data_IF_020677369255
#
_entry.id   IF_020677369255
#
_cell.length_a   1.000
_cell.length_b   1.000
_cell.length_c   1.000
_cell.angle_alpha   90.00
_cell.angle_beta   90.00
_cell.angle_gamma   90.00
#
_symmetry.space_group_name_H-M   'P 1'
#
loop_
_entity.id
_entity.type
_entity.pdbx_description
1 polymer ?
#
# COMPACT_ATOMS: atom_id res chain seq x y z
N UNK A 1 -1.84 -6.43 -0.12
CA UNK A 1 -2.49 -5.46 -0.92
C UNK A 1 -1.69 -5.27 -2.44
N UNK A 2 -2.35 -5.66 -3.56
CA UNK A 2 -2.25 -4.99 -4.41
C UNK A 2 -1.98 -3.72 -5.39
N UNK A 3 -1.14 -3.66 -6.53
CA UNK A 3 -0.85 -2.67 -7.17
C UNK A 3 -1.63 -2.20 -8.03
N UNK A 4 -1.81 -1.07 -8.56
CA UNK A 4 -2.45 -0.37 -9.71
C UNK A 4 -3.72 0.66 -9.45
N UNK A 5 -4.68 0.75 -10.21
CA UNK A 5 -5.71 1.41 -10.01
C UNK A 5 -7.05 1.29 -11.19
N UNK A 6 -8.09 1.11 -10.47
CA UNK A 6 -9.39 0.77 -10.83
C UNK A 6 -9.24 -0.61 -11.34
N UNK A 7 -9.77 -0.80 -12.55
CA UNK A 7 -9.47 -2.39 -12.91
C UNK A 7 -8.12 -2.55 -13.67
N UNK A 8 -7.33 -1.98 -13.62
CA UNK A 8 -5.81 -2.53 -13.61
C UNK A 8 -5.32 -2.82 -12.51
N UNK A 9 -4.52 -4.11 -12.36
CA UNK A 9 -3.90 -4.52 -11.18
C UNK A 9 -5.18 -5.05 -10.34
N UNK A 10 -6.37 -5.29 -10.91
CA UNK A 10 -7.23 -5.78 -9.75
C UNK A 10 -6.63 -7.68 -9.65
N UNK A 11 -7.06 -8.18 -8.63
CA UNK A 11 -6.68 -9.09 -7.97
C UNK A 11 -7.30 -10.15 -8.63
N UNK A 12 -6.41 -11.27 -9.48
CA UNK A 12 -7.43 -12.35 -9.43
C UNK A 12 -7.57 -13.84 -8.40
N UNK A 13 -8.39 -14.16 -8.66
CA UNK A 13 -8.18 -15.82 -7.62
C UNK A 13 -7.16 -16.39 -7.45
N UNK A 14 -6.23 -17.05 -8.55
CA UNK A 14 -5.33 -17.69 -8.64
C UNK A 14 -4.07 -17.30 -8.34
N UNK A 15 -4.10 -15.91 -8.37
CA UNK A 15 -2.81 -15.12 -7.59
C UNK A 15 -2.96 -15.33 -6.32
N UNK A 16 -4.01 -14.98 -5.48
CA UNK A 16 -4.37 -15.68 -4.35
C UNK A 16 -4.01 -16.38 -3.37
N UNK A 17 -4.85 -17.31 -4.38
CA UNK A 17 -4.01 -19.23 -4.79
C UNK A 17 -2.26 -19.70 -4.18
N UNK A 18 -1.94 -18.75 -5.48
CA UNK A 18 -0.47 -18.98 -5.61
C UNK A 18 0.30 -18.72 -4.47
N UNK A 19 -0.29 -17.39 -3.72
CA UNK A 19 0.41 -16.91 -2.72
C UNK A 19 0.20 -18.18 -1.38
N UNK A 20 -1.25 -18.46 -1.15
CA UNK A 20 -1.74 -19.06 0.02
C UNK A 20 -0.71 -20.86 -0.12
N UNK A 21 -0.52 -21.18 -1.34
CA UNK A 21 0.48 -22.37 -1.57
C UNK A 21 1.41 -22.30 -1.70
N UNK A 22 2.02 -21.05 -1.93
CA UNK A 22 3.83 -20.66 -1.94
C UNK A 22 4.07 -20.85 -0.56
N UNK A 23 3.02 -20.24 0.55
CA UNK A 23 3.52 -19.75 2.01
C UNK A 23 2.99 -20.60 2.66
N UNK A 24 2.34 -21.37 2.63
CA UNK A 24 1.49 -22.57 3.20
C UNK A 24 0.63 -21.78 4.18
N UNK A 25 -0.28 -20.49 3.94
CA UNK A 25 -0.54 -19.51 5.23
C UNK A 25 -2.37 -19.34 4.02
N UNK A 26 -2.95 -18.74 5.23
CA UNK A 26 -4.22 -18.21 4.37
C UNK A 26 -3.83 -17.21 3.98
N UNK A 27 -4.56 -16.93 2.51
CA UNK A 27 -4.19 -15.61 2.13
C UNK A 27 -5.47 -14.71 1.98
N UNK A 28 -5.52 -13.50 2.29
CA UNK A 28 -6.68 -12.36 1.85
C UNK A 28 -6.32 -11.24 1.66
N UNK A 29 -7.25 -10.85 0.67
CA UNK A 29 -6.95 -9.63 -0.24
C UNK A 29 -8.38 -8.99 -0.54
N UNK A 30 -8.38 -7.49 -0.56
CA UNK A 30 -9.59 -6.75 -1.33
C UNK A 30 -9.16 -6.44 -2.62
N UNK A 31 -10.08 -6.35 -3.02
CA UNK A 31 -10.01 -5.47 -4.62
C UNK A 31 -10.62 -4.30 -4.12
N UNK A 32 -9.70 -3.37 -3.71
CA UNK A 32 -9.94 -2.21 -3.02
C UNK A 32 -11.52 -1.28 -3.97
N UNK A 33 -12.15 -0.88 -2.91
CA UNK A 33 -13.67 -0.10 -3.56
C UNK A 33 -13.11 0.64 -5.07
N UNK A 34 -13.89 0.48 -6.26
CA UNK A 34 -14.02 1.08 -7.18
C UNK A 34 -12.93 0.56 -7.72
N UNK A 35 -12.48 -0.63 -7.56
CA UNK A 35 -11.24 -1.52 -8.42
C UNK A 35 -12.15 -3.18 -8.90
N UNK A 36 -11.86 -3.43 -10.00
CA UNK A 36 -12.58 -4.85 -10.57
C UNK A 36 -13.91 -4.71 -10.52
N UNK A 37 -14.68 -5.40 -9.90
CA UNK A 37 -15.93 -5.11 -9.44
C UNK A 37 -16.22 -5.62 -8.19
N UNK A 38 -15.24 -4.42 -7.50
CA UNK A 38 -15.95 -3.62 -6.18
C UNK A 38 -16.63 -2.43 -6.25
N UNK A 39 -17.37 -2.11 -5.67
CA UNK A 39 -18.71 -0.59 -5.68
C UNK A 39 -17.37 -0.12 -4.98
N UNK A 40 -18.08 1.29 -5.47
CA UNK A 40 -17.39 2.60 -4.78
C UNK A 40 -16.95 3.07 -5.35
N UNK A 41 -16.04 4.21 -5.06
CA UNK A 41 -15.08 5.07 -5.66
C UNK A 41 -13.15 4.70 -5.35
N UNK A 42 -12.45 4.54 -6.07
CA UNK A 42 -10.97 4.27 -6.02
C UNK A 42 -11.15 5.50 -5.55
N UNK A 43 -10.35 5.77 -4.85
CA UNK A 43 -9.20 7.20 -4.36
C UNK A 43 -7.57 6.95 -3.72
N UNK A 44 -7.26 5.84 -4.39
CA UNK A 44 -5.82 6.18 -4.39
C UNK A 44 -5.49 6.18 -3.33
N UNK A 45 -5.45 5.64 -2.12
CA UNK A 45 -4.83 5.71 -0.67
C UNK A 45 -5.55 6.86 -0.01
N UNK A 46 -7.19 6.97 -0.13
CA UNK A 46 -7.80 7.28 0.66
C UNK A 46 -8.78 6.68 1.65
N UNK A 47 -10.18 6.61 1.32
CA UNK A 47 -11.05 5.69 2.15
C UNK A 47 -11.69 4.47 1.70
N UNK A 48 -10.23 3.92 0.24
CA UNK A 48 -9.83 2.71 0.08
C UNK A 48 -8.74 1.93 1.38
N UNK A 49 -8.17 2.88 2.09
CA UNK A 49 -7.04 1.87 3.20
C UNK A 49 -8.13 1.37 3.84
N UNK A 50 -9.65 1.32 4.07
CA UNK A 50 -10.42 1.22 5.64
C UNK A 50 -10.81 -0.13 4.75
N UNK A 51 -10.77 -0.78 3.11
CA UNK A 51 -11.01 -1.72 2.67
C UNK A 51 -10.27 -2.98 3.71
N UNK A 52 -9.05 -2.16 3.41
CA UNK A 52 -8.00 -3.20 3.93
C UNK A 52 -8.33 -3.29 5.52
N UNK A 53 -8.47 -2.01 6.26
CA UNK A 53 -8.52 -2.35 7.74
C UNK A 53 -9.70 -3.11 8.21
N UNK A 54 -10.62 -3.33 7.07
CA UNK A 54 -11.71 -3.86 7.41
C UNK A 54 -11.80 -5.87 7.06
N UNK A 55 -10.67 -6.10 6.77
CA UNK A 55 -9.94 -7.30 6.22
C UNK A 55 -9.13 -7.63 7.77
N UNK A 56 -8.87 -7.29 8.24
CA UNK A 56 -8.21 -7.09 9.78
C UNK A 56 -9.15 -7.67 10.45
N UNK A 57 -10.61 -6.57 10.49
CA UNK A 57 -11.58 -6.53 11.26
C UNK A 57 -12.47 -8.22 11.25
N UNK A 58 -12.57 -8.44 9.81
CA UNK A 58 -12.92 -9.59 9.72
C UNK A 58 -12.07 -11.30 9.98
N UNK A 59 -10.94 -11.25 9.77
CA UNK A 59 -9.82 -11.65 10.58
C UNK A 59 -9.93 -12.23 11.93
N UNK A 60 -10.43 -10.78 12.67
CA UNK A 60 -10.89 -11.25 14.65
C UNK A 60 -12.29 -11.96 14.83
N UNK A 61 -13.14 -12.06 13.09
CA UNK A 61 -13.89 -13.46 13.52
C UNK A 61 -13.76 -14.73 13.43
N UNK A 62 -12.91 -15.40 13.03
CA UNK A 62 -12.68 -16.60 12.32
C UNK A 62 -11.81 -16.61 13.78
N UNK A 63 -11.79 -17.84 14.58
CA UNK A 63 -11.32 -18.30 15.53
C UNK A 63 -9.86 -19.57 14.99
N UNK A 64 -9.72 -19.96 13.81
CA UNK A 64 -9.01 -20.47 13.23
C UNK A 64 -8.03 -19.53 13.06
N UNK A 65 -8.05 -18.19 12.91
CA UNK A 65 -6.83 -17.08 12.45
C UNK A 65 -5.56 -17.13 13.55
N UNK A 66 -5.02 -17.13 13.53
CA UNK A 66 -3.96 -17.30 14.91
C UNK A 66 -3.81 -15.25 14.54
N UNK A 67 -4.11 -14.50 15.58
CA UNK A 67 -4.21 -13.30 15.46
C UNK A 67 -2.76 -12.37 15.76
N UNK A 68 -1.56 -13.24 16.10
CA UNK A 68 -0.57 -12.73 16.70
C UNK A 68 0.18 -12.75 14.78
N UNK A 69 -0.23 -13.80 14.17
CA UNK A 69 0.80 -14.04 12.96
C UNK A 69 -0.04 -13.34 11.62
N UNK A 70 -1.14 -12.81 11.77
CA UNK A 70 -0.71 -11.60 10.88
C UNK A 70 -0.35 -10.92 9.91
N UNK A 71 0.27 -11.23 8.85
CA UNK A 71 1.13 -10.21 8.65
C UNK A 71 0.47 -9.62 7.37
N UNK A 72 1.43 -8.71 6.61
CA UNK A 72 0.66 -7.87 5.57
C UNK A 72 1.84 -7.89 4.26
N UNK A 73 1.15 -8.13 3.15
CA UNK A 73 2.25 -7.80 1.92
C UNK A 73 2.03 -6.64 0.61
N UNK A 74 2.58 -6.01 0.43
CA UNK A 74 2.23 -4.83 -0.86
C UNK A 74 2.97 -4.47 -1.44
N UNK A 75 2.61 -4.43 -3.08
CA UNK A 75 3.05 -4.62 -4.21
C UNK A 75 3.10 -3.08 -4.56
N UNK A 76 3.76 -1.97 -5.31
CA UNK A 76 3.96 -0.88 -5.87
C UNK A 76 2.84 0.02 -5.33
N UNK A 77 1.68 0.27 -5.61
CA UNK A 77 0.32 0.95 -4.90
C UNK A 77 -0.21 0.06 -3.71
N UNK A 78 0.10 -1.28 -3.38
CA UNK A 78 -0.79 -1.79 -2.58
C UNK A 78 0.84 -1.64 -1.16
N UNK A 79 1.77 -0.87 -1.82
CA UNK A 79 2.87 -0.47 -0.82
C UNK A 79 2.75 0.62 -0.21
N UNK A 80 1.76 1.51 -0.43
CA UNK A 80 1.45 2.73 -0.36
C UNK A 80 0.36 1.87 0.58
N UNK A 81 -0.51 1.67 0.57
CA UNK A 81 -1.77 0.93 1.14
C UNK A 81 -1.34 0.13 2.57
N UNK A 82 -0.30 -0.22 2.32
CA UNK A 82 -0.17 -1.09 3.85
C UNK A 82 1.09 0.15 4.90
N UNK A 83 1.83 0.61 4.18
CA UNK A 83 1.99 1.66 5.14
C UNK A 83 1.44 2.74 5.57
N UNK A 84 0.06 3.29 4.93
CA UNK A 84 -1.19 3.82 5.77
C UNK A 84 -1.52 2.62 6.67
N UNK A 85 -2.06 1.41 6.15
CA UNK A 85 -2.61 0.50 7.58
C UNK A 85 -1.43 0.68 8.70
N UNK A 86 -0.44 0.45 8.73
CA UNK A 86 0.94 0.26 9.43
C UNK A 86 0.73 1.60 10.49
N UNK A 87 0.47 2.83 9.83
CA UNK A 87 0.24 3.86 10.27
C UNK A 87 -1.22 4.10 11.44
N UNK A 88 -2.04 3.02 10.79
CA UNK A 88 -3.41 3.09 11.56
C UNK A 88 -3.96 2.23 12.93
N UNK A 89 -3.07 1.15 12.10
CA UNK A 89 -3.65 -0.25 12.96
C UNK A 89 -2.51 -0.83 13.01
N UNK A 90 -2.18 -1.38 14.84
CA UNK A 90 -0.96 -1.92 15.29
C UNK A 90 -1.33 -3.85 14.95
N UNK A 91 -2.42 -4.20 14.50
CA UNK A 91 -2.72 -5.38 14.50
C UNK A 91 -1.85 -6.59 13.78
N UNK A 92 -0.79 -5.70 12.95
CA UNK A 92 0.18 -6.33 11.71
C UNK A 92 1.31 -6.09 12.50
N UNK A 93 2.24 -6.91 13.06
CA UNK A 93 3.43 -7.54 13.85
C UNK A 93 4.91 -7.35 12.45
N UNK A 94 4.22 -8.06 11.47
CA UNK A 94 5.39 -7.56 10.21
C UNK A 94 4.81 -7.61 9.09
N UNK A 95 5.23 -6.71 7.73
CA UNK A 95 5.03 -6.27 6.68
C UNK A 95 6.24 -6.29 5.66
N UNK A 96 5.73 -6.58 4.52
CA UNK A 96 6.88 -6.78 3.46
C UNK A 96 5.86 -5.63 2.39
N UNK A 97 6.57 -5.07 1.64
CA UNK A 97 6.52 -4.01 0.75
C UNK A 97 7.96 -4.29 -0.60
N UNK A 98 7.14 -4.61 -1.71
CA UNK A 98 7.91 -4.74 -3.10
C UNK A 98 7.66 -3.58 -4.06
N UNK A 99 8.69 -2.70 -4.46
CA UNK A 99 8.48 -1.87 -5.57
C UNK A 99 7.70 -0.96 -4.77
N UNK A 100 7.40 -0.43 -3.36
CA UNK A 100 6.50 0.15 -2.76
C UNK A 100 6.21 1.81 -3.21
N UNK A 101 4.73 2.30 -3.70
CA UNK A 101 5.05 3.83 -3.40
C UNK A 101 5.26 4.53 -1.79
N UNK A 102 5.95 5.37 -1.95
CA UNK A 102 6.43 5.51 -0.63
C UNK A 102 6.39 7.37 -0.31
N UNK A 103 6.38 7.44 -1.82
CA UNK A 103 6.32 9.26 -2.06
C UNK A 103 5.56 9.72 -3.26
N UNK A 104 4.03 10.54 -2.65
CA UNK A 104 3.04 10.36 -4.29
C UNK A 104 3.46 11.85 -4.84
N UNK A 105 4.31 12.57 -4.43
CA UNK A 105 5.29 13.80 -4.87
C UNK A 105 5.78 13.67 -5.85
N UNK A 106 7.24 12.72 -5.74
CA UNK A 106 8.11 12.19 -6.80
C UNK A 106 7.42 11.08 -7.65
N UNK A 107 6.06 10.12 -7.15
CA UNK A 107 5.62 9.35 -8.51
C UNK A 107 4.86 10.91 -9.22
N UNK A 108 4.27 11.79 -9.42
CA UNK A 108 3.45 12.57 -9.90
C UNK A 108 5.03 13.54 -10.50
N UNK A 109 5.69 13.84 -10.09
CA UNK A 109 6.93 14.36 -11.32
C UNK A 109 7.75 13.43 -11.89
N UNK A 110 8.01 12.22 -11.27
CA UNK A 110 8.46 10.86 -12.22
C UNK A 110 7.73 10.46 -13.49
N UNK A 111 6.64 10.18 -13.10
CA UNK A 111 5.10 9.55 -14.28
C UNK A 111 4.62 10.77 -14.33
N UNK A 112 4.72 10.78 -15.87
CA UNK A 112 3.55 12.23 -16.79
C UNK A 112 1.91 10.87 -17.05
N UNK A 113 2.60 9.56 -17.00
CA UNK A 113 1.15 8.79 -17.16
C UNK A 113 0.16 8.67 -16.02
N UNK A 114 0.98 9.33 -15.30
CA UNK A 114 0.61 9.08 -13.77
C UNK A 114 -0.21 10.32 -13.00
N UNK A 115 -0.26 11.31 -13.68
CA UNK A 115 -0.61 12.59 -13.49
C UNK A 115 -2.02 13.30 -13.51
N UNK A 116 -2.20 12.35 -14.34
CA UNK A 116 -4.54 12.34 -14.76
C UNK A 116 -5.04 11.28 -13.70
N UNK A 117 -3.92 10.20 -13.54
CA UNK A 117 -4.53 9.15 -12.61
C UNK A 117 -4.84 9.80 -10.91
N UNK A 118 -3.41 10.67 -10.88
CA UNK A 118 -3.60 11.53 -9.55
C UNK A 118 -4.58 12.30 -9.21
N UNK A 119 -4.39 13.32 -10.33
CA UNK A 119 -5.66 14.86 -10.28
C UNK A 119 -6.67 13.95 -10.40
N UNK A 120 -7.07 13.08 -11.14
CA UNK A 120 -8.83 12.53 -11.01
C UNK A 120 -8.99 11.48 -9.48
N UNK A 121 -8.15 10.72 -8.82
CA UNK A 121 -8.29 10.33 -8.32
C UNK A 121 -7.80 10.58 -6.20
N UNK A 122 -7.13 11.38 -6.43
CA UNK A 122 -6.66 12.28 -5.34
C UNK A 122 -7.52 13.81 -5.28
N UNK A 123 -7.88 13.99 -6.35
CA UNK A 123 -8.75 15.73 -6.84
C UNK A 123 -7.84 16.68 -7.43
N UNK A 124 -6.67 16.53 -7.48
CA UNK A 124 -5.73 17.33 -8.14
C UNK A 124 -4.35 17.10 -7.69
N UNK A 125 -3.75 18.19 -8.69
CA UNK A 125 -2.19 18.25 -8.66
C UNK A 125 -1.49 18.17 -7.07
N UNK A 126 -0.25 18.29 -7.28
CA UNK A 126 0.25 18.24 -5.60
C UNK A 126 0.61 19.52 -5.46
N UNK A 127 0.37 20.42 -6.06
CA UNK A 127 -0.06 22.27 -5.85
C UNK A 127 -1.32 22.55 -5.58
N UNK A 128 -2.65 21.92 -5.75
CA UNK A 128 -3.53 22.03 -5.78
C UNK A 128 -4.34 21.48 -4.34
N UNK A 129 -3.67 20.08 -4.10
CA UNK A 129 -4.08 19.17 -2.98
C UNK A 129 -2.95 18.39 -2.40
N UNK A 130 -1.88 19.52 -1.89
CA UNK A 130 -0.55 18.84 -0.58
C UNK A 130 -0.94 18.12 0.31
N UNK A 131 -1.59 18.56 0.86
CA UNK A 131 -2.47 17.98 2.34
C UNK A 131 -2.94 16.54 1.81
N UNK A 132 -3.14 16.25 0.71
CA UNK A 132 -3.67 14.65 0.18
C UNK A 132 -2.59 13.82 0.00
N UNK A 133 -1.40 14.86 -1.03
CA UNK A 133 -0.13 13.77 -1.07
C UNK A 133 0.64 13.80 -0.06
N UNK A 134 1.05 14.32 0.92
CA UNK A 134 1.58 14.36 2.03
C UNK A 134 0.75 13.23 2.75
N UNK A 135 -0.45 12.84 3.25
CA UNK A 135 -1.35 11.73 3.53
C UNK A 135 -0.83 10.57 3.34
N UNK A 136 -0.48 10.38 1.66
CA UNK A 136 0.07 9.05 0.72
C UNK A 136 1.22 8.72 0.84
N UNK A 137 2.09 9.97 1.38
CA UNK A 137 3.28 9.65 1.90
C UNK A 137 3.74 9.27 2.50
N UNK A 138 4.88 8.40 3.10
CA UNK A 138 5.31 7.70 4.11
C UNK A 138 6.34 7.93 4.32
N UNK A 139 7.10 9.14 3.49
CA UNK A 139 8.30 9.50 3.65
C UNK A 139 8.29 11.19 4.63
N UNK A 140 6.39 11.60 4.74
CA UNK A 140 6.29 12.04 5.48
C UNK A 140 5.86 12.19 6.82
N UNK A 141 5.68 10.79 7.22
CA UNK A 141 5.21 10.35 8.43
C UNK A 141 6.09 8.99 8.72
N UNK A 142 7.08 8.87 8.37
CA UNK A 142 8.11 7.73 8.82
C UNK A 142 7.93 7.24 10.27
N UNK A 143 8.25 8.32 11.18
CA UNK A 143 8.16 8.24 12.39
C UNK A 143 6.65 7.45 12.95
N UNK A 144 5.72 7.52 12.40
CA UNK A 144 4.62 6.57 12.49
C UNK A 144 4.40 5.40 12.28
N UNK A 145 5.27 4.50 11.56
CA UNK A 145 5.23 3.48 11.53
C UNK A 145 6.69 2.73 12.36
N UNK A 146 5.74 1.72 13.06
CA UNK A 146 6.39 1.10 14.30
C UNK A 146 6.15 -0.38 14.18
N UNK A 147 5.94 -1.03 13.08
CA UNK A 147 5.70 -2.54 12.38
C UNK A 147 6.64 -2.69 11.47
N UNK A 148 7.87 -3.74 12.11
CA UNK A 148 9.17 -4.50 11.19
C UNK A 148 8.43 -4.30 9.77
N UNK A 149 9.40 -3.62 9.25
CA UNK A 149 9.03 -3.29 7.55
C UNK A 149 10.49 -3.96 6.75
N UNK A 150 10.06 -5.13 5.80
CA UNK A 150 11.12 -5.35 4.51
C UNK A 150 10.82 -4.57 3.82
N UNK A 151 11.51 -3.67 2.70
CA UNK A 151 11.24 -3.30 1.44
C UNK A 151 12.67 -4.14 0.83
N UNK A 152 11.78 -4.19 -0.34
CA UNK A 152 12.43 -4.95 -1.15
C UNK A 152 12.14 -3.74 -2.52
N UNK A 153 13.59 -3.83 -3.33
CA UNK A 153 12.71 -2.69 -4.67
C UNK A 153 14.20 -2.90 -5.65
N UNK A 154 13.42 -3.13 -6.53
CA UNK A 154 14.66 -2.78 -8.26
C UNK A 154 15.53 -2.21 -8.36
N UNK A 155 16.68 -1.64 -8.41
CA UNK A 155 17.32 -0.82 -8.96
C UNK A 155 16.95 -0.60 -10.38
N UNK A 156 16.37 -1.19 -11.31
CA UNK A 156 15.74 -0.99 -12.82
C UNK A 156 14.41 -0.88 -12.83
N UNK A 157 13.85 -0.67 -11.65
CA UNK A 157 12.32 -0.55 -11.66
C UNK A 157 11.86 1.03 -12.17
N UNK A 158 11.42 0.60 -13.76
CA UNK A 158 10.91 1.96 -14.28
C UNK A 158 9.57 2.24 -13.82
N UNK A 159 8.66 1.67 -13.39
CA UNK A 159 7.23 2.26 -12.96
C UNK A 159 7.28 2.80 -11.48
N UNK A 160 8.07 2.38 -10.38
CA UNK A 160 8.33 2.70 -8.99
C UNK A 160 9.90 3.04 -8.80
N UNK A 161 10.66 4.28 -8.86
CA UNK A 161 12.06 4.45 -8.43
C UNK A 161 12.18 4.09 -7.54
N UNK A 162 13.60 2.82 -7.58
CA UNK A 162 14.11 2.83 -6.74
C UNK A 162 14.31 3.72 -5.50
N UNK A 163 14.42 5.29 -5.59
CA UNK A 163 14.74 6.67 -5.11
C UNK A 163 13.66 6.69 -3.82
N UNK A 164 12.24 5.96 -4.13
CA UNK A 164 11.64 5.71 -3.13
C UNK A 164 11.65 4.91 -2.10
N UNK A 165 12.12 3.43 -1.95
CA UNK A 165 12.63 2.69 -0.86
C UNK A 165 13.94 3.56 -0.48
N UNK A 166 14.68 3.93 -0.82
CA UNK A 166 15.99 4.68 -0.85
C UNK A 166 15.57 6.24 0.81
N UNK A 167 14.36 6.92 -0.15
CA UNK A 167 14.07 7.74 0.66
C UNK A 167 13.04 7.62 1.73
N UNK A 168 12.31 6.58 2.10
CA UNK A 168 11.45 6.00 3.12
C UNK A 168 12.87 5.32 3.84
N UNK A 169 13.81 4.40 3.52
CA UNK A 169 14.85 4.39 4.42
C UNK A 169 15.11 4.88 5.23
N UNK A 170 15.79 6.40 4.58
CA UNK A 170 16.46 7.73 5.26
C UNK A 170 15.29 7.51 6.28
N UNK A 171 14.37 8.37 5.93
CA UNK A 171 13.44 8.84 6.96
C UNK A 171 12.91 7.60 7.87
N UNK A 172 12.74 6.48 7.96
CA UNK A 172 12.82 5.53 9.17
C UNK A 172 14.22 5.43 9.87
N UNK A 173 15.33 5.57 9.36
CA UNK A 173 16.24 5.56 10.11
C UNK A 173 16.89 6.78 10.93
N UNK A 174 16.18 7.97 10.37
CA UNK A 174 16.38 9.65 10.58
C UNK A 174 15.26 9.40 11.98
N UNK A 175 14.20 8.35 11.91
CA UNK A 175 12.89 8.27 12.82
C UNK A 175 13.13 7.18 13.96
N UNK A 176 14.89 6.48 13.95
CA UNK A 176 14.78 5.29 15.07
C UNK A 176 14.51 4.13 14.61
N UNK A 177 13.51 3.71 13.53
CA UNK A 177 12.81 2.54 13.27
C UNK A 177 13.76 1.80 12.55
#
# INVERSE_FOLDING_TARGET
NHGGNQDYGALENIEICFYAYQLHTICIASNYRGCGSSEGEDQFGGADVDDVVRILDLCEQFSYIDKDAINMMGISRGGMMTYEVLRRDERVPKAVVISGLSDCFMSYEERSDMQTIFDSLVGGSPEEMPEEYEKRSATYWADEINTPLLIIHANGDEKVSVAQADKLTEALEQAGK
#
